data_IF_983993807273
#
_entry.id   IF_983993807273
#
_cell.length_a   1.000
_cell.length_b   1.000
_cell.length_c   1.000
_cell.angle_alpha   90.00
_cell.angle_beta   90.00
_cell.angle_gamma   90.00
#
_symmetry.space_group_name_H-M   'P 1'
#
loop_
_entity.id
_entity.type
_entity.pdbx_description
1 polymer ?
#
# COMPACT_ATOMS: atom_id res chain seq x y z
N UNK A 1 7.24 4.11 -14.55
CA UNK A 1 6.77 3.28 -13.40
C UNK A 1 6.13 1.90 -13.36
N UNK A 2 6.83 0.80 -12.78
CA UNK A 2 5.91 -0.23 -12.91
C UNK A 2 4.82 -0.11 -11.76
N UNK A 3 3.96 -1.10 -11.52
CA UNK A 3 2.62 -1.11 -11.04
C UNK A 3 2.18 -2.52 -11.33
N UNK A 4 2.44 -3.60 -10.25
CA UNK A 4 1.73 -4.62 -9.73
C UNK A 4 0.81 -4.58 -8.81
N UNK A 5 -0.47 -4.60 -9.58
CA UNK A 5 -1.62 -4.73 -8.72
C UNK A 5 -2.13 -6.57 -8.20
N UNK A 6 -2.04 -7.09 -7.04
CA UNK A 6 -2.15 -8.35 -6.66
C UNK A 6 -3.94 -8.33 -6.80
N UNK A 7 -4.09 -9.24 -6.80
CA UNK A 7 -5.95 -9.52 -6.76
C UNK A 7 -6.18 -11.27 -6.38
N UNK A 8 -6.92 -11.56 -5.84
CA UNK A 8 -7.88 -12.72 -5.15
C UNK A 8 -8.89 -12.63 -5.50
N UNK A 9 -9.68 -11.34 -6.22
CA UNK A 9 -10.93 -11.81 -7.13
C UNK A 9 -11.76 -11.12 -5.25
N UNK A 10 -11.51 -10.98 -4.35
CA UNK A 10 -11.98 -10.39 -3.49
C UNK A 10 -12.26 -8.82 -3.24
N UNK A 11 -13.15 -8.11 -2.25
CA UNK A 11 -13.59 -6.80 -2.22
C UNK A 11 -12.37 -5.34 -2.45
N UNK A 12 -11.86 -6.46 -1.68
CA UNK A 12 -10.29 -5.50 -1.46
C UNK A 12 -9.11 -5.48 -2.67
N UNK A 13 -9.45 -6.48 -3.39
CA UNK A 13 -8.44 -6.49 -4.91
C UNK A 13 -8.92 -6.13 -5.72
N UNK A 14 -10.39 -5.93 -5.77
CA UNK A 14 -11.44 -4.95 -7.04
C UNK A 14 -11.03 -3.58 -6.55
N UNK A 15 -11.02 -2.95 -5.17
CA UNK A 15 -10.71 -1.86 -4.31
C UNK A 15 -9.23 -1.67 -4.95
N UNK A 16 -8.43 -2.40 -4.95
CA UNK A 16 -6.91 -1.93 -5.42
C UNK A 16 -6.78 -1.95 -6.60
N UNK A 17 -7.04 -2.66 -7.79
CA UNK A 17 -7.75 -2.15 -9.15
C UNK A 17 -7.70 -0.74 -9.42
N UNK A 18 -9.17 -0.21 -8.48
CA UNK A 18 -9.52 1.16 -9.00
C UNK A 18 -9.10 2.19 -8.23
N UNK A 19 -8.54 1.81 -6.91
CA UNK A 19 -7.64 3.12 -6.42
C UNK A 19 -6.63 3.23 -7.32
N UNK A 20 -5.44 2.71 -8.14
CA UNK A 20 -5.00 2.73 -9.03
C UNK A 20 -4.91 3.80 -10.45
N UNK A 21 -6.41 3.62 -10.68
CA UNK A 21 -6.96 4.48 -11.95
C UNK A 21 -7.39 6.24 -10.93
N UNK A 22 -7.63 6.35 -9.78
CA UNK A 22 -7.89 7.23 -8.96
C UNK A 22 -6.84 8.08 -8.48
N UNK A 23 -5.20 7.46 -8.64
CA UNK A 23 -3.89 8.05 -8.40
C UNK A 23 -3.79 8.86 -9.35
N UNK A 24 -3.69 10.71 -8.63
CA UNK A 24 -3.02 11.70 -10.10
C UNK A 24 -1.43 11.23 -10.35
N UNK A 25 -1.25 10.00 -10.91
CA UNK A 25 -0.17 9.84 -11.50
C UNK A 25 0.46 10.99 -12.38
N UNK A 26 1.73 11.08 -12.51
CA UNK A 26 2.27 12.27 -13.07
C UNK A 26 2.51 11.89 -14.33
N UNK A 27 3.18 10.39 -14.43
CA UNK A 27 3.26 9.89 -15.97
C UNK A 27 2.48 8.09 -15.78
N UNK A 28 2.05 7.92 -17.25
CA UNK A 28 1.35 7.15 -17.24
C UNK A 28 1.88 5.57 -16.75
N UNK A 29 1.68 4.95 -15.71
CA UNK A 29 2.25 3.87 -15.27
C UNK A 29 2.16 2.17 -16.24
N UNK A 30 3.47 1.48 -16.32
CA UNK A 30 3.09 0.04 -16.87
C UNK A 30 2.49 -0.78 -15.63
N UNK A 31 0.81 -1.34 -16.30
CA UNK A 31 0.15 -1.79 -14.92
C UNK A 31 0.35 -3.23 -15.48
N UNK A 32 0.71 -3.95 -14.61
CA UNK A 32 0.60 -5.48 -14.87
C UNK A 32 -0.66 -6.18 -13.50
N UNK A 33 -1.41 -7.18 -13.97
CA UNK A 33 -2.62 -7.03 -12.64
C UNK A 33 -2.00 -8.77 -12.99
N UNK A 34 -2.02 -9.39 -11.16
CA UNK A 34 -1.35 -10.09 -11.03
C UNK A 34 -2.46 -11.36 -10.18
N UNK A 35 -2.36 -12.25 -10.67
CA UNK A 35 -3.10 -13.56 -9.69
C UNK A 35 -2.85 -14.39 -9.44
N UNK A 36 -2.62 -15.13 -8.07
CA UNK A 36 -1.77 -16.44 -7.83
C UNK A 36 -2.87 -17.66 -7.29
N UNK A 37 -2.91 -18.43 -7.86
CA UNK A 37 -3.68 -19.93 -7.57
C UNK A 37 -3.09 -20.03 -6.46
N UNK A 38 -3.30 -20.21 -5.30
CA UNK A 38 -2.50 -20.96 -4.15
C UNK A 38 -3.12 -22.38 -3.82
N UNK A 39 -1.97 -23.65 -4.59
CA UNK A 39 -2.41 -24.69 -4.89
C UNK A 39 -1.95 -25.20 -3.30
N UNK A 40 -0.74 -24.70 -3.24
CA UNK A 40 0.18 -24.90 -1.85
C UNK A 40 -0.75 -25.60 -0.44
N UNK A 41 -1.61 -24.26 -0.67
CA UNK A 41 -2.78 -24.30 0.42
C UNK A 41 -3.55 -25.32 0.65
N UNK A 42 -3.66 -26.31 -0.34
CA UNK A 42 -4.37 -27.22 -0.27
C UNK A 42 -3.75 -28.60 -0.07
N UNK A 43 -2.46 -28.66 -0.69
CA UNK A 43 -1.65 -29.60 -0.39
C UNK A 43 -0.90 -29.85 1.49
N UNK A 44 -1.03 -28.84 1.81
CA UNK A 44 -0.19 -28.68 3.13
C UNK A 44 -1.20 -29.15 4.46
N UNK A 45 -2.73 -29.09 4.43
CA UNK A 45 -3.36 -30.25 5.36
C UNK A 45 -2.92 -31.66 5.38
N UNK A 46 -2.87 -31.95 3.78
CA UNK A 46 -3.11 -33.00 3.45
C UNK A 46 -1.26 -34.03 4.45
N UNK A 47 -0.44 -33.20 3.75
CA UNK A 47 0.64 -34.01 3.82
C UNK A 47 1.25 -33.74 5.79
N UNK A 48 0.42 -33.96 7.00
CA UNK A 48 0.37 -33.76 7.83
C UNK A 48 -0.61 -34.65 8.52
N UNK A 49 -1.53 -35.48 7.63
CA UNK A 49 -2.58 -36.28 8.05
C UNK A 49 -1.98 -38.01 7.48
N UNK A 50 -1.86 -38.86 8.36
CA UNK A 50 -1.62 -40.49 8.03
C UNK A 50 -2.59 -41.17 7.34
N UNK A 51 -4.25 -39.85 7.01
CA UNK A 51 -4.96 -40.97 6.32
C UNK A 51 -5.32 -40.91 4.98
N UNK A 52 -4.47 -40.36 4.20
CA UNK A 52 -4.97 -39.85 2.71
C UNK A 52 -4.33 -40.68 1.97
N UNK A 53 -3.71 -41.30 2.11
CA UNK A 53 -3.71 -43.11 1.36
C UNK A 53 -5.13 -43.53 0.73
N UNK A 54 -5.57 -42.80 -1.14
CA UNK A 54 -6.52 -42.34 -1.35
C UNK A 54 -7.63 -41.64 -2.36
N UNK A 55 -7.14 -40.20 -1.32
CA UNK A 55 -8.14 -38.90 -1.88
C UNK A 55 -7.39 -38.35 -3.08
N UNK A 56 -6.79 -38.75 -3.72
CA UNK A 56 -5.83 -38.06 -4.68
C UNK A 56 -7.18 -37.61 -5.46
N UNK A 57 -8.19 -38.26 -5.75
CA UNK A 57 -9.66 -37.59 -6.53
C UNK A 57 -9.90 -36.34 -6.27
N UNK A 58 -10.47 -36.42 -5.13
CA UNK A 58 -10.38 -35.40 -4.15
C UNK A 58 -10.11 -34.15 -4.01
N UNK A 59 -8.77 -34.09 -4.06
CA UNK A 59 -7.18 -32.95 -4.59
C UNK A 59 -7.43 -32.43 -5.75
N UNK A 60 -7.51 -33.41 -6.44
CA UNK A 60 -7.56 -33.49 -7.86
C UNK A 60 -8.84 -32.12 -8.65
N UNK A 61 -10.08 -32.80 -8.19
CA UNK A 61 -11.12 -32.24 -7.97
C UNK A 61 -10.90 -30.54 -7.27
N UNK A 62 -10.46 -30.62 -6.18
CA UNK A 62 -10.34 -29.19 -5.24
C UNK A 62 -9.52 -28.25 -5.92
N UNK A 63 -8.44 -28.87 -7.03
CA UNK A 63 -7.51 -28.03 -7.72
C UNK A 63 -8.02 -27.15 -8.55
N UNK A 64 -9.00 -28.38 -9.34
CA UNK A 64 -9.87 -27.91 -10.31
C UNK A 64 -10.75 -26.27 -10.47
N UNK A 65 -11.25 -26.44 -8.96
CA UNK A 65 -12.33 -25.91 -8.74
C UNK A 65 -11.06 -24.65 -8.52
N UNK A 66 -10.50 -24.73 -7.58
CA UNK A 66 -9.65 -23.39 -7.35
C UNK A 66 -9.17 -22.57 -8.84
N UNK A 67 -8.33 -23.47 -9.70
CA UNK A 67 -8.03 -23.12 -10.75
C UNK A 67 -9.22 -22.30 -11.67
N UNK A 68 -10.11 -22.92 -12.03
CA UNK A 68 -11.92 -22.52 -12.23
C UNK A 68 -11.90 -21.02 -11.57
N UNK A 69 -11.59 -21.31 -10.51
CA UNK A 69 -12.29 -19.75 -9.82
C UNK A 69 -10.84 -18.76 -10.40
N UNK A 70 -9.82 -18.89 -10.23
CA UNK A 70 -8.52 -18.17 -10.55
C UNK A 70 -8.96 -17.67 -12.27
N UNK A 71 -9.39 -18.77 -12.91
CA UNK A 71 -9.76 -18.42 -14.07
C UNK A 71 -11.02 -17.27 -14.47
N UNK A 72 -11.86 -17.32 -13.56
CA UNK A 72 -13.25 -16.26 -13.29
C UNK A 72 -12.68 -15.06 -12.73
N UNK A 73 -11.99 -14.89 -11.34
CA UNK A 73 -11.17 -13.85 -11.14
C UNK A 73 -10.59 -13.02 -12.04
N UNK A 74 -9.39 -13.79 -12.96
CA UNK A 74 -8.46 -13.43 -14.11
C UNK A 74 -9.81 -12.71 -14.98
N UNK A 75 -10.62 -12.93 -15.45
CA UNK A 75 -11.67 -12.82 -16.29
C UNK A 75 -12.80 -11.02 -15.94
N UNK A 76 -12.94 -11.47 -14.50
CA UNK A 76 -13.74 -10.36 -13.66
C UNK A 76 -12.23 -9.08 -13.90
N UNK A 77 -11.30 -9.04 -13.25
CA UNK A 77 -10.17 -8.20 -13.50
C UNK A 77 -10.15 -7.60 -14.19
N UNK A 78 -9.95 -8.54 -15.83
CA UNK A 78 -9.72 -7.97 -17.53
C UNK A 78 -10.94 -7.24 -17.29
N UNK A 79 -12.30 -7.31 -17.52
CA UNK A 79 -13.56 -6.53 -17.48
C UNK A 79 -13.36 -5.19 -16.50
N UNK A 80 -12.77 -5.74 -15.75
CA UNK A 80 -12.57 -4.35 -14.62
C UNK A 80 -11.49 -2.93 -15.16
N UNK A 81 -10.62 -3.72 -15.47
CA UNK A 81 -9.65 -2.93 -15.81
C UNK A 81 -9.70 -2.23 -16.97
N UNK A 82 -10.91 -2.84 -18.29
CA UNK A 82 -11.22 -2.29 -19.72
C UNK A 82 -11.76 -1.12 -18.94
N UNK A 83 -13.10 -1.31 -17.99
CA UNK A 83 -14.17 -0.37 -17.48
C UNK A 83 -13.50 0.61 -17.09
N UNK A 84 -12.48 0.42 -16.38
CA UNK A 84 -11.39 1.59 -15.60
C UNK A 84 -10.21 2.21 -17.04
N UNK A 85 -10.07 2.22 -17.83
CA UNK A 85 -9.29 2.31 -19.20
C UNK A 85 -8.40 2.09 -18.53
N UNK A 86 -8.00 1.10 -17.90
CA UNK A 86 -6.36 0.55 -17.81
C UNK A 86 -5.58 -0.42 -18.38
N UNK A 87 -4.73 0.77 -19.43
CA UNK A 87 -4.14 -0.68 -19.88
C UNK A 87 -2.77 -1.41 -19.33
N UNK A 88 -2.78 -2.92 -18.99
CA UNK A 88 -1.86 -3.22 -18.45
C UNK A 88 -1.84 -5.01 -19.06
N UNK A 89 -0.95 -6.27 -18.59
CA UNK A 89 -0.97 -6.98 -18.51
C UNK A 89 -1.38 -7.21 -17.53
N UNK A 90 -1.81 -8.94 -17.89
CA UNK A 90 -2.71 -9.68 -17.02
C UNK A 90 -1.63 -11.18 -17.05
N UNK A 91 -1.18 -11.55 -15.84
CA UNK A 91 -0.19 -12.73 -15.08
C UNK A 91 -1.46 -13.18 -13.73
N UNK A 92 -0.73 -14.70 -14.71
CA UNK A 92 -1.57 -15.99 -13.59
C UNK A 92 -0.51 -16.66 -13.06
N UNK A 93 -0.43 -16.73 -12.54
CA UNK A 93 1.14 -17.51 -10.98
C UNK A 93 0.49 -18.65 -10.27
N UNK A 94 1.28 -19.74 -10.14
CA UNK A 94 0.83 -21.03 -9.48
C UNK A 94 1.98 -20.65 -8.09
N UNK A 95 1.11 -20.90 -6.82
CA UNK A 95 2.17 -21.29 -5.42
C UNK A 95 1.80 -20.42 -4.48
N UNK A 96 2.34 -20.12 -3.38
CA UNK A 96 2.68 -19.45 -2.18
C UNK A 96 2.80 -17.64 -2.45
N UNK A 97 1.33 -17.61 -2.30
CA UNK A 97 1.13 -16.15 -2.63
C UNK A 97 2.08 -14.96 -2.44
N UNK A 98 2.17 -14.81 -1.15
CA UNK A 98 2.93 -13.67 -0.41
C UNK A 98 4.84 -13.38 -1.58
N UNK A 99 4.90 -15.05 -0.89
CA UNK A 99 6.63 -15.20 -1.77
C UNK A 99 6.37 -14.94 -3.26
N UNK A 100 5.70 -15.28 -3.67
CA UNK A 100 5.24 -15.06 -5.24
C UNK A 100 5.36 -13.52 -5.59
N UNK A 101 3.97 -13.03 -4.92
CA UNK A 101 4.09 -11.36 -4.92
C UNK A 101 5.59 -10.68 -4.82
N UNK A 102 6.38 -11.09 -3.58
CA UNK A 102 7.77 -10.90 -3.41
C UNK A 102 8.69 -10.73 -4.60
N UNK A 103 8.62 -12.02 -5.18
CA UNK A 103 9.42 -12.17 -6.30
C UNK A 103 9.37 -11.41 -7.85
N UNK A 104 8.17 -10.88 -7.98
CA UNK A 104 7.63 -10.27 -9.03
C UNK A 104 7.60 -9.09 -9.00
N UNK A 105 7.85 -8.34 -7.17
CA UNK A 105 8.18 -7.18 -6.91
C UNK A 105 9.61 -6.71 -7.38
N UNK A 106 10.46 -7.70 -7.44
CA UNK A 106 11.89 -7.55 -7.46
C UNK A 106 12.77 -6.05 -8.11
N UNK A 107 11.90 -5.08 -8.73
CA UNK A 107 12.12 -4.52 -9.19
C UNK A 107 12.39 -2.77 -8.47
N UNK A 108 13.76 -2.08 -8.54
CA UNK A 108 13.41 -1.23 -7.37
C UNK A 108 12.95 -0.05 -7.41
N UNK A 109 12.07 0.53 -8.97
CA UNK A 109 11.39 1.50 -9.03
C UNK A 109 10.32 1.14 -9.21
N UNK A 110 9.41 0.31 -8.47
CA UNK A 110 7.90 -0.41 -8.52
C UNK A 110 7.24 -0.45 -7.52
N UNK A 111 5.87 -0.06 -7.90
CA UNK A 111 5.15 0.09 -6.80
C UNK A 111 3.66 -1.21 -6.47
N UNK A 112 4.10 -2.01 -5.55
CA UNK A 112 2.82 -2.96 -5.51
C UNK A 112 1.87 -2.59 -4.71
N UNK A 113 0.47 -3.20 -5.53
CA UNK A 113 -0.36 -2.53 -4.58
C UNK A 113 -1.64 -3.89 -4.93
N UNK A 114 -2.32 -3.65 -3.29
CA UNK A 114 -2.80 -5.37 -2.80
C UNK A 114 -3.91 -4.58 -1.68
N UNK A 115 -5.03 -5.28 -1.47
CA UNK A 115 -5.85 -5.23 -1.05
C UNK A 115 -5.78 -5.19 0.72
N UNK A 116 -6.02 -4.88 1.77
CA UNK A 116 -5.33 -4.76 3.17
C UNK A 116 -5.80 -6.23 3.32
N UNK A 117 -6.85 -6.89 3.00
CA UNK A 117 -7.54 -8.36 3.00
C UNK A 117 -7.94 -9.05 1.98
N UNK A 118 -7.90 -10.47 1.88
CA UNK A 118 -8.56 -11.30 1.17
C UNK A 118 -9.60 -11.95 1.49
N UNK A 119 -10.14 -13.11 0.92
CA UNK A 119 -11.31 -13.57 0.47
C UNK A 119 -11.57 -14.38 2.19
N UNK A 120 -10.93 -14.43 3.04
CA UNK A 120 -10.77 -15.29 4.59
C UNK A 120 -10.67 -14.74 5.53
N UNK A 121 -11.29 -13.50 5.24
CA UNK A 121 -11.01 -12.28 6.31
C UNK A 121 -11.88 -11.88 7.28
N UNK A 122 -12.24 -12.46 8.42
CA UNK A 122 -13.01 -12.47 9.45
C UNK A 122 -12.90 -11.32 10.19
N UNK A 123 -12.12 -10.50 10.30
CA UNK A 123 -11.97 -9.67 11.14
C UNK A 123 -11.94 -8.17 10.67
N UNK A 124 -12.62 -7.33 10.58
CA UNK A 124 -12.68 -6.05 9.67
C UNK A 124 -11.56 -4.35 9.96
N UNK A 125 -10.69 -5.09 11.18
CA UNK A 125 -9.68 -4.34 12.04
C UNK A 125 -8.09 -4.53 11.66
N UNK A 126 -7.75 -5.73 11.23
CA UNK A 126 -6.80 -6.23 10.81
C UNK A 126 -6.14 -6.37 9.54
N UNK A 127 -4.69 -6.64 8.99
CA UNK A 127 -4.38 -6.48 8.14
C UNK A 127 -4.04 -8.14 7.97
N UNK A 128 -4.53 -8.65 6.56
CA UNK A 128 -4.54 -9.92 5.93
C UNK A 128 -2.76 -10.32 5.93
N UNK A 129 -2.64 -11.46 5.96
CA UNK A 129 -1.71 -12.41 6.04
C UNK A 129 -0.79 -11.81 4.92
N UNK A 130 -1.30 -11.76 4.06
CA UNK A 130 -0.28 -11.89 2.32
C UNK A 130 -0.13 -10.26 2.58
N UNK A 131 -0.33 -9.01 2.85
CA UNK A 131 -0.96 -7.80 3.03
C UNK A 131 0.60 -7.59 4.22
N UNK A 132 0.17 -7.67 4.92
CA UNK A 132 1.21 -7.88 6.21
C UNK A 132 2.31 -8.17 5.65
N UNK A 133 2.68 -9.35 5.09
CA UNK A 133 4.25 -9.60 4.86
C UNK A 133 4.69 -9.35 3.49
N UNK A 134 3.65 -8.99 2.28
CA UNK A 134 4.19 -7.68 1.49
C UNK A 134 4.43 -6.72 1.84
N UNK A 135 3.90 -5.99 3.06
CA UNK A 135 4.27 -4.65 3.53
C UNK A 135 5.67 -4.74 4.26
N UNK A 136 5.95 -6.15 5.26
CA UNK A 136 7.06 -5.71 5.59
C UNK A 136 7.96 -6.42 4.38
N UNK A 137 8.51 -7.03 3.98
CA UNK A 137 9.55 -7.35 2.91
C UNK A 137 9.67 -6.62 1.57
N UNK A 138 8.25 -6.46 0.86
CA UNK A 138 8.78 -5.87 -0.63
C UNK A 138 10.43 -5.00 -0.60
N UNK A 139 10.40 -5.36 -1.95
CA UNK A 139 11.71 -4.64 -2.34
C UNK A 139 11.45 -3.17 -2.63
N UNK A 140 10.51 -2.73 -3.05
CA UNK A 140 9.75 -1.89 -3.62
C UNK A 140 8.84 -1.16 -2.85
N UNK A 141 8.34 -0.10 -3.24
CA UNK A 141 6.90 0.32 -2.55
C UNK A 141 6.03 0.24 -2.52
N UNK A 142 4.92 0.19 -1.67
CA UNK A 142 3.93 -0.46 -1.49
C UNK A 142 2.37 -0.05 -1.05
N UNK A 143 1.30 0.24 -1.84
CA UNK A 143 0.32 0.90 -1.67
C UNK A 143 -0.93 -0.37 -0.86
N UNK A 144 -1.45 -0.06 0.35
CA UNK A 144 -2.00 -1.56 1.20
C UNK A 144 -3.77 -0.49 1.05
N UNK A 145 -4.78 -0.52 0.21
CA UNK A 145 -5.75 -0.56 -0.10
C UNK A 145 -6.80 -0.75 0.97
N UNK A 146 -7.18 -0.10 1.80
CA UNK A 146 -8.12 -0.31 2.99
C UNK A 146 -9.46 0.20 3.08
N UNK A 147 -9.54 0.70 1.86
CA UNK A 147 -11.13 1.53 2.21
C UNK A 147 -11.59 1.12 0.51
N UNK A 148 -12.86 1.80 0.37
CA UNK A 148 -13.28 2.10 -1.11
C UNK A 148 -13.02 3.23 -1.73
N UNK A 149 -12.75 3.27 -2.87
CA UNK A 149 -11.79 3.90 -3.85
C UNK A 149 -12.65 5.05 -4.19
N UNK A 150 -12.11 6.34 -3.44
CA UNK A 150 -12.70 7.86 -4.14
C UNK A 150 -11.37 8.64 -4.80
N UNK A 151 -11.45 9.51 -5.47
CA UNK A 151 -10.66 10.41 -5.66
C UNK A 151 -10.00 10.79 -4.31
N UNK A 152 -8.35 10.97 -4.53
CA UNK A 152 -7.22 11.10 -3.92
C UNK A 152 -7.19 12.73 -4.06
N UNK A 153 -8.04 13.24 -3.05
CA UNK A 153 -7.74 14.98 -2.96
C UNK A 153 -7.53 15.34 -1.38
N UNK A 154 -7.07 14.54 -0.48
CA UNK A 154 -6.37 14.67 0.90
C UNK A 154 -5.43 13.55 0.98
N UNK A 155 -3.82 13.97 1.40
CA UNK A 155 -2.47 13.31 1.34
C UNK A 155 -2.35 13.81 2.99
N UNK A 156 -1.97 13.06 3.75
CA UNK A 156 -1.19 12.78 5.05
C UNK A 156 0.36 12.32 4.38
N UNK A 157 0.93 13.40 4.60
CA UNK A 157 2.84 12.73 4.70
C UNK A 157 3.71 12.89 5.92
N UNK A 158 4.06 11.71 5.95
CA UNK A 158 4.58 12.08 7.48
C UNK A 158 6.11 12.06 7.29
N UNK A 159 7.02 12.71 7.97
CA UNK A 159 8.27 13.02 8.03
C UNK A 159 9.06 12.93 9.35
N UNK A 160 9.79 12.38 9.47
CA UNK A 160 10.88 12.41 10.44
C UNK A 160 12.32 13.10 10.14
N UNK A 161 12.67 13.63 8.54
CA UNK A 161 13.67 14.29 8.25
C UNK A 161 14.84 13.08 7.79
N UNK A 162 13.92 11.77 8.08
CA UNK A 162 15.23 10.77 7.63
C UNK A 162 15.05 10.24 6.01
N UNK A 163 16.53 9.85 5.33
CA UNK A 163 16.39 10.08 4.38
C UNK A 163 15.22 8.98 3.73
N UNK A 164 14.32 8.27 4.56
CA UNK A 164 13.25 7.41 3.69
C UNK A 164 12.02 8.56 3.30
N UNK A 165 11.76 9.17 4.83
CA UNK A 165 10.87 10.22 4.25
C UNK A 165 10.92 11.49 3.54
N UNK A 166 12.72 11.60 3.41
CA UNK A 166 12.63 12.31 2.08
C UNK A 166 12.46 11.40 0.41
N UNK A 167 12.55 10.21 0.62
CA UNK A 167 12.20 9.74 -0.57
C UNK A 167 10.14 9.55 -0.85
N UNK A 168 10.24 9.68 0.31
CA UNK A 168 8.74 9.69 -0.17
C UNK A 168 8.05 11.18 0.00
N UNK A 169 8.71 11.95 0.39
CA UNK A 169 8.49 13.27 -0.46
C UNK A 169 8.66 13.56 -2.09
N UNK A 170 9.95 12.91 -2.15
CA UNK A 170 10.33 13.15 -3.63
C UNK A 170 9.31 12.13 -4.63
N UNK A 171 8.75 11.11 -3.92
CA UNK A 171 7.61 10.53 -4.58
C UNK A 171 6.37 11.51 -5.22
N UNK A 172 6.27 11.61 -3.80
CA UNK A 172 5.04 12.82 -4.62
C UNK A 172 5.15 14.14 -4.86
N UNK A 173 6.55 14.32 -5.26
CA UNK A 173 6.92 15.75 -6.04
C UNK A 173 7.18 15.13 -7.30
N UNK A 174 7.49 13.85 -7.82
CA UNK A 174 8.11 12.94 -8.83
C UNK A 174 7.06 12.18 -10.00
N UNK A 175 5.90 11.37 -8.76
CA UNK A 175 5.21 10.44 -9.36
C UNK A 175 4.12 10.67 -9.04
N UNK A 176 3.44 12.12 -9.14
CA UNK A 176 2.32 12.60 -8.08
C UNK A 176 1.90 13.87 -8.91
N UNK A 177 0.88 13.92 -9.87
CA UNK A 177 0.16 15.49 -10.34
C UNK A 177 -0.05 16.38 -9.05
N UNK A 178 0.09 17.01 -8.77
CA UNK A 178 -1.04 18.05 -7.64
C UNK A 178 -2.22 18.61 -8.52
N UNK A 179 -2.93 18.82 -9.19
CA UNK A 179 -3.72 18.56 -9.92
C UNK A 179 -4.09 17.26 -9.55
N UNK A 180 -5.40 17.08 -8.48
CA UNK A 180 -6.30 15.95 -8.42
C UNK A 180 -7.16 15.78 -10.06
N UNK A 181 -7.61 14.54 -9.29
CA UNK A 181 -8.60 14.08 -10.32
C UNK A 181 -9.58 14.66 -11.03
N UNK A 182 -9.84 15.52 -10.01
CA UNK A 182 -11.26 16.48 -10.33
C UNK A 182 -10.38 17.56 -10.91
N UNK A 183 -11.40 18.22 -11.92
CA UNK A 183 -10.97 19.65 -12.61
C UNK A 183 -11.39 20.68 -11.64
N UNK A 184 -10.27 21.70 -11.16
CA UNK A 184 -9.60 22.59 -10.66
C UNK A 184 -9.72 22.37 -8.87
N UNK A 185 -9.57 20.62 -8.60
CA UNK A 185 -9.22 20.78 -7.09
C UNK A 185 -8.09 19.90 -6.91
N UNK A 186 -6.96 21.16 -6.35
CA UNK A 186 -5.57 20.73 -6.26
C UNK A 186 -5.59 20.03 -5.14
N UNK A 187 -4.66 18.43 -4.56
CA UNK A 187 -4.36 17.67 -3.96
C UNK A 187 -3.81 18.22 -2.45
N UNK A 188 -4.65 18.63 -1.61
CA UNK A 188 -4.27 19.14 -0.18
C UNK A 188 -3.35 17.82 0.38
N UNK A 189 -2.22 18.16 0.88
CA UNK A 189 -1.01 17.49 1.46
C UNK A 189 -0.57 18.18 2.72
N UNK A 190 -1.19 17.19 3.72
CA UNK A 190 -0.69 17.35 5.34
C UNK A 190 0.26 17.16 5.62
N UNK A 191 1.26 18.08 5.54
CA UNK A 191 2.89 17.41 5.93
C UNK A 191 2.52 17.62 7.31
N UNK A 192 3.53 16.07 8.34
CA UNK A 192 2.81 16.34 9.44
C UNK A 192 4.58 15.76 9.87
N UNK A 193 4.98 16.00 10.92
CA UNK A 193 5.75 15.66 11.90
C UNK A 193 5.53 15.74 13.58
N UNK A 194 5.78 14.39 14.28
CA UNK A 194 5.67 13.93 15.27
C UNK A 194 7.25 13.63 16.42
N UNK A 195 7.07 14.87 17.30
CA UNK A 195 8.09 15.12 18.08
C UNK A 195 7.77 14.04 18.79
N UNK A 196 8.93 13.54 19.42
CA UNK A 196 8.58 12.61 21.12
C UNK A 196 8.52 13.58 22.14
N UNK A 197 7.92 13.06 23.34
CA UNK A 197 7.40 13.97 24.67
C UNK A 197 8.68 14.82 25.59
N UNK A 198 9.88 15.09 24.46
CA UNK A 198 10.85 15.63 25.05
C UNK A 198 10.39 17.46 24.69
N UNK A 199 10.07 17.68 25.46
CA UNK A 199 9.53 19.11 25.20
C UNK A 199 10.50 20.30 25.76
N UNK A 200 11.46 20.03 24.77
CA UNK A 200 12.69 20.89 24.77
C UNK A 200 12.51 22.14 23.60
N UNK A 201 12.46 23.46 23.95
CA UNK A 201 11.96 24.69 22.54
C UNK A 201 13.23 23.93 21.48
N UNK A 202 14.12 23.84 21.19
CA UNK A 202 14.91 23.64 20.19
C UNK A 202 14.42 22.83 19.41
N UNK A 203 14.16 21.82 19.44
CA UNK A 203 13.33 20.29 19.06
C UNK A 203 12.13 21.01 18.36
N UNK A 204 11.57 21.98 19.17
CA UNK A 204 9.78 22.10 18.59
C UNK A 204 10.16 22.86 17.23
N UNK A 205 11.41 23.70 17.66
CA UNK A 205 11.83 24.56 16.34
C UNK A 205 12.57 23.95 15.08
N UNK A 206 13.31 22.86 15.46
CA UNK A 206 13.68 22.19 14.45
C UNK A 206 12.45 21.64 13.61
N UNK A 207 11.84 20.35 14.57
CA UNK A 207 9.88 20.33 13.91
C UNK A 207 9.31 21.24 12.71
N UNK A 208 9.23 22.36 13.53
CA UNK A 208 8.52 23.00 12.73
C UNK A 208 9.20 23.40 10.94
N UNK A 209 11.05 23.78 11.30
CA UNK A 209 11.39 24.39 10.42
C UNK A 209 11.49 22.75 9.02
N UNK A 210 11.66 21.79 9.72
CA UNK A 210 11.39 20.33 8.67
C UNK A 210 9.92 20.45 8.21
N UNK A 211 8.99 20.66 8.85
CA UNK A 211 7.58 20.37 7.95
C UNK A 211 7.46 21.70 7.19
N UNK A 212 8.08 23.27 7.39
CA UNK A 212 7.88 23.81 6.57
C UNK A 212 8.73 24.11 5.10
N UNK A 213 10.41 23.43 5.26
CA UNK A 213 11.07 23.21 4.21
C UNK A 213 10.35 22.14 3.13
N UNK A 214 9.88 20.70 3.69
CA UNK A 214 8.71 20.53 3.18
C UNK A 214 7.64 20.66 2.37
N UNK A 215 6.91 21.31 2.89
CA UNK A 215 5.69 22.31 2.65
C UNK A 215 5.80 23.27 1.40
N UNK A 216 7.29 24.47 1.63
CA UNK A 216 7.90 24.84 0.71
C UNK A 216 7.97 24.29 -0.59
N UNK A 217 8.20 22.76 -0.56
CA UNK A 217 8.78 22.26 -1.61
C UNK A 217 7.61 21.33 -2.04
N UNK A 218 6.48 21.24 -1.87
CA UNK A 218 5.00 20.73 -1.96
C UNK A 218 4.23 21.95 -3.06
N UNK A 219 4.47 23.12 -2.35
CA UNK A 219 3.78 24.47 -2.44
C UNK A 219 4.84 24.84 -4.15
N UNK A 220 5.29 25.05 -4.15
CA UNK A 220 6.49 25.31 -5.35
C UNK A 220 6.01 24.00 -6.46
N UNK A 221 5.66 22.64 -6.21
CA UNK A 221 5.29 22.07 -6.95
C UNK A 221 3.65 22.17 -7.32
N UNK A 222 3.11 23.41 -6.92
CA UNK A 222 1.39 23.12 -7.17
C UNK A 222 0.78 22.61 -5.82
N UNK A 223 1.11 22.05 -5.20
CA UNK A 223 -0.14 21.48 -3.86
C UNK A 223 -0.66 22.74 -3.00
N UNK A 224 -1.35 22.10 -2.30
CA UNK A 224 -2.15 22.94 -1.49
C UNK A 224 -1.46 22.15 -0.39
N UNK A 225 -0.79 22.75 0.99
CA UNK A 225 -0.55 22.34 1.59
C UNK A 225 -0.86 23.22 3.52
N UNK A 226 -0.94 22.12 4.02
CA UNK A 226 -1.15 22.30 5.76
C UNK A 226 -0.62 21.48 6.62
N UNK A 227 0.04 22.36 7.44
CA UNK A 227 1.43 21.99 8.50
C UNK A 227 0.78 21.50 9.72
N UNK A 228 1.42 19.94 10.38
CA UNK A 228 1.16 19.96 11.46
C UNK A 228 2.63 18.96 12.65
N UNK A 229 2.29 20.09 13.04
CA UNK A 229 3.54 19.49 14.80
C UNK A 229 2.83 19.27 15.65
N UNK A 230 3.15 17.84 16.31
CA UNK A 230 2.79 17.19 17.22
C UNK A 230 3.75 16.67 18.25
N UNK A 231 3.74 16.65 19.75
CA UNK A 231 4.46 15.94 20.46
C UNK A 231 3.29 14.82 20.83
N UNK A 232 4.11 13.42 20.88
CA UNK A 232 3.51 12.02 21.52
C UNK A 232 4.29 10.94 20.68
N UNK A 233 3.42 9.81 20.74
CA UNK A 233 4.12 8.66 20.30
C UNK A 233 3.62 8.78 18.44
N UNK A 234 4.56 8.57 17.77
CA UNK A 234 4.46 8.69 16.16
C UNK A 234 3.57 8.59 16.15
N UNK A 235 3.37 7.22 15.69
CA UNK A 235 2.68 6.10 15.03
C UNK A 235 0.63 6.65 15.47
N UNK A 236 0.98 6.81 16.93
CA UNK A 236 -0.78 7.18 17.34
C UNK A 236 -1.02 8.76 16.79
N UNK A 237 0.04 9.72 16.77
CA UNK A 237 -0.44 10.83 16.66
C UNK A 237 -0.51 10.96 14.84
N UNK A 238 0.45 10.22 14.14
CA UNK A 238 -0.07 10.45 12.48
C UNK A 238 -1.47 9.73 12.41
N UNK A 239 -2.01 8.57 13.31
CA UNK A 239 -3.14 8.48 12.80
C UNK A 239 -4.59 9.25 13.39
N UNK A 240 -4.34 9.74 14.74
CA UNK A 240 -5.02 10.83 15.01
C UNK A 240 -5.32 12.17 13.96
N UNK A 241 -4.10 12.66 13.25
CA UNK A 241 -4.35 13.40 12.45
C UNK A 241 -4.72 13.03 11.09
N UNK A 242 -4.40 11.67 10.47
CA UNK A 242 -5.40 11.10 9.71
C UNK A 242 -6.82 11.12 9.87
N UNK A 243 -7.02 10.23 10.70
CA UNK A 243 -9.30 10.64 11.11
C UNK A 243 -9.47 12.20 11.79
N UNK A 244 -8.65 12.88 11.87
CA UNK A 244 -9.37 14.20 11.94
C UNK A 244 -9.49 14.81 11.15
N UNK A 245 -8.34 14.72 10.00
CA UNK A 245 -7.79 15.76 8.64
C UNK A 245 -8.80 15.16 7.36
N UNK A 246 -9.49 14.12 7.99
CA UNK A 246 -10.28 13.13 6.73
C UNK A 246 -9.40 12.83 5.53
N UNK A 247 -8.18 12.25 5.57
CA UNK A 247 -7.20 12.08 4.58
C UNK A 247 -7.72 10.73 3.85
N UNK A 248 -7.31 10.69 2.66
CA UNK A 248 -7.89 9.20 2.09
C UNK A 248 -6.61 8.75 1.31
N UNK A 249 -5.18 8.98 1.99
CA UNK A 249 -3.97 8.29 1.71
C UNK A 249 -2.81 9.06 3.19
N UNK A 250 -2.16 8.10 3.65
CA UNK A 250 -0.79 8.11 4.24
C UNK A 250 0.03 8.12 3.23
N UNK A 251 0.78 8.91 3.28
CA UNK A 251 2.34 8.79 2.74
C UNK A 251 3.07 8.29 3.61
N UNK A 252 4.31 7.60 3.92
CA UNK A 252 5.36 7.37 4.92
C UNK A 252 6.14 6.95 3.95
N UNK A 253 7.14 6.86 4.70
CA UNK A 253 9.08 6.17 4.79
C UNK A 253 8.73 4.76 5.32
N UNK A 254 9.69 4.10 4.39
CA UNK A 254 9.69 2.69 5.14
C UNK A 254 10.12 2.48 6.43
N UNK A 255 11.45 3.36 6.76
CA UNK A 255 11.98 3.50 7.97
C UNK A 255 12.37 4.87 8.34
N UNK A 256 12.28 4.65 9.22
CA UNK A 256 12.87 6.16 10.17
C UNK A 256 14.57 6.27 10.82
N UNK A 257 14.87 7.15 11.23
CA UNK A 257 16.24 7.63 11.35
C UNK A 257 16.50 6.29 12.08
N UNK A 258 16.47 5.71 12.64
CA UNK A 258 17.19 4.50 13.52
C UNK A 258 17.17 3.01 13.52
N UNK A 259 16.63 2.85 11.92
CA UNK A 259 16.67 1.67 11.27
C UNK A 259 17.87 0.91 11.07
N UNK A 260 18.43 -0.09 11.50
CA UNK A 260 19.95 -0.83 10.85
C UNK A 260 19.72 -2.09 9.77
N UNK A 261 18.44 -2.38 9.68
CA UNK A 261 17.95 -3.84 8.83
C UNK A 261 17.38 -2.97 7.72
N UNK A 262 17.92 -3.56 6.24
CA UNK A 262 17.69 -2.94 4.88
C UNK A 262 16.23 -3.64 4.32
N UNK A 263 15.92 -4.64 4.84
CA UNK A 263 14.76 -5.79 4.71
C UNK A 263 13.55 -5.37 5.39
N UNK A 264 13.25 -4.80 6.27
CA UNK A 264 11.94 -4.58 7.03
C UNK A 264 11.60 -3.36 7.52
N UNK A 265 10.63 -3.33 7.40
CA UNK A 265 9.49 -1.99 7.83
C UNK A 265 9.66 -1.39 9.29
N UNK A 266 9.74 -0.30 9.27
CA UNK A 266 10.08 0.77 10.46
C UNK A 266 8.70 0.25 11.36
N UNK A 267 9.11 0.01 12.44
CA UNK A 267 8.05 0.29 14.04
C UNK A 267 6.71 1.00 13.56
N UNK A 268 6.94 2.64 13.57
CA UNK A 268 5.80 3.40 13.08
C UNK A 268 5.40 3.17 11.94
N UNK A 269 5.81 2.95 10.93
CA UNK A 269 5.43 2.68 9.35
C UNK A 269 4.48 1.08 9.86
N UNK A 270 4.83 0.48 10.31
CA UNK A 270 4.03 -1.05 10.51
C UNK A 270 3.13 -0.32 11.51
N UNK A 271 3.15 0.02 12.78
CA UNK A 271 1.92 0.13 13.13
C UNK A 271 0.79 1.09 12.44
N UNK A 272 1.20 2.05 11.40
CA UNK A 272 0.46 2.91 10.53
C UNK A 272 -0.61 2.17 9.77
N UNK A 273 0.42 1.09 8.88
CA UNK A 273 -0.12 -0.05 8.06
C UNK A 273 -1.08 -0.84 8.88
N UNK A 274 -0.84 -1.34 9.80
CA UNK A 274 -2.00 -2.24 10.83
C UNK A 274 -3.17 -1.39 10.74
N UNK A 275 -3.02 -0.14 11.59
CA UNK A 275 -3.98 0.45 12.42
C UNK A 275 -4.88 1.35 11.69
N UNK A 276 -4.20 2.08 10.44
CA UNK A 276 -5.02 3.11 9.43
C UNK A 276 -6.42 2.43 9.09
N UNK A 277 -7.25 3.40 9.14
CA UNK A 277 -8.48 3.78 8.39
C UNK A 277 -8.56 3.53 6.87
N UNK A 278 -7.80 4.61 6.40
CA UNK A 278 -7.44 4.91 5.19
C UNK A 278 -6.72 4.11 4.80
N UNK A 279 -6.38 3.92 2.98
CA UNK A 279 -4.95 3.76 2.65
C UNK A 279 -3.51 3.88 2.91
N UNK A 280 -2.67 2.89 2.95
CA UNK A 280 -1.53 3.26 3.29
C UNK A 280 -0.35 3.74 1.79
N UNK A 281 0.50 4.29 1.70
CA UNK A 281 1.60 4.03 0.80
C UNK A 281 2.66 4.53 1.11
N UNK A 282 3.80 3.48 1.54
CA UNK A 282 4.93 2.92 2.00
C UNK A 282 6.03 3.19 0.90
N UNK A 283 6.82 4.30 1.03
CA UNK A 283 7.64 4.43 0.19
C UNK A 283 9.35 3.57 0.48
N UNK A 284 10.23 3.20 -0.52
CA UNK A 284 11.21 2.56 -0.43
C UNK A 284 12.59 3.25 -0.84
#
# INVERSE_FOLDING_TARGET
MKVLIATDGSKYGKWATEWVARIPFQDKPQFTLLHITDIEAVRAPIMFQPVVIGNEPFIQDEIKRIEARGKSTLAEAKAQMASLKIKGKLVSERGAVGPTILKLAAQRDGLVVLGSRGLDALDRFMLGSVSTQVALHAPCSVLIVKEEPRPVSRVLFATDGSKASDKALRFLLTKLRPDGPEVFKPVEVVVTHIMPFLNYPELKEAGSRLVEQCANRLIKAGYVVDEVVRLGKPADEILKVASKKKVDLIVTGAKGMGAIVRFLLGSISTKVVQHSTCSVLVIR
#
